data_IF_100908929055
#
_entry.id   IF_100908929055
#
_cell.length_a   1.000
_cell.length_b   1.000
_cell.length_c   1.000
_cell.angle_alpha   90.00
_cell.angle_beta   90.00
_cell.angle_gamma   90.00
#
_symmetry.space_group_name_H-M   'P 1'
#
loop_
_entity.id
_entity.type
_entity.pdbx_description
1 polymer ?
#
# COMPACT_ATOMS: atom_id res chain seq x y z
N UNK A 1 1.50 -45.38 -25.03
CA UNK A 1 0.34 -44.54 -25.83
C UNK A 1 -0.98 -43.98 -25.36
N UNK A 2 -1.61 -43.45 -26.58
CA UNK A 2 -2.96 -42.14 -25.97
C UNK A 2 -3.85 -42.26 -25.32
N UNK A 3 -4.35 -41.30 -24.51
CA UNK A 3 -5.11 -40.52 -24.21
C UNK A 3 -6.55 -41.07 -24.33
N UNK A 4 -8.02 -40.45 -23.59
CA UNK A 4 -8.77 -40.12 -23.92
C UNK A 4 -9.67 -40.26 -22.72
N UNK A 5 -10.40 -38.36 -22.71
CA UNK A 5 -10.98 -38.03 -21.32
C UNK A 5 -12.60 -38.21 -22.14
N UNK A 6 -14.06 -38.34 -21.20
CA UNK A 6 -15.18 -38.42 -21.95
C UNK A 6 -15.99 -37.22 -21.72
N UNK A 7 -16.97 -36.88 -22.26
CA UNK A 7 -17.68 -35.56 -22.80
C UNK A 7 -19.16 -35.66 -21.78
N UNK A 8 -19.62 -34.34 -21.50
CA UNK A 8 -20.95 -34.32 -21.28
C UNK A 8 -21.71 -33.96 -22.12
N UNK A 9 -23.56 -34.33 -21.80
CA UNK A 9 -24.14 -33.85 -22.31
C UNK A 9 -25.76 -34.37 -21.48
N UNK A 10 -26.76 -33.63 -21.88
CA UNK A 10 -28.16 -33.10 -20.28
C UNK A 10 -28.96 -34.25 -20.81
N UNK A 11 -30.13 -33.72 -20.20
CA UNK A 11 -31.41 -33.38 -20.44
C UNK A 11 -32.77 -32.54 -19.68
N UNK A 12 -33.37 -32.64 -20.68
CA UNK A 12 -34.69 -32.04 -20.84
C UNK A 12 -35.97 -32.65 -21.00
N UNK A 13 -37.03 -32.52 -20.63
CA UNK A 13 -38.08 -32.34 -20.93
C UNK A 13 -39.17 -31.68 -20.31
N UNK A 14 -40.00 -30.62 -21.03
CA UNK A 14 -41.05 -30.75 -21.40
C UNK A 14 -42.61 -30.08 -21.16
N UNK A 15 -43.00 -29.26 -21.16
CA UNK A 15 -44.58 -28.78 -20.89
C UNK A 15 -45.83 -29.59 -21.24
N UNK A 16 -46.64 -29.91 -20.45
CA UNK A 16 -48.33 -29.90 -21.06
C UNK A 16 -49.18 -28.99 -20.56
N UNK A 17 -50.22 -28.34 -21.68
CA UNK A 17 -50.76 -27.31 -21.95
C UNK A 17 -52.29 -28.19 -21.03
N UNK A 18 -53.32 -26.58 -20.27
CA UNK A 18 -54.28 -26.86 -20.51
C UNK A 18 -54.84 -25.46 -20.31
N UNK A 19 -56.22 -25.14 -21.49
CA UNK A 19 -56.80 -23.94 -21.53
C UNK A 19 -57.44 -23.87 -19.91
N UNK A 20 -58.01 -22.62 -19.99
CA UNK A 20 -59.64 -21.85 -19.86
C UNK A 20 -59.45 -20.62 -20.12
N UNK A 21 -61.13 -19.94 -20.46
CA UNK A 21 -61.54 -19.36 -19.73
C UNK A 21 -61.04 -17.64 -19.64
N UNK A 22 -61.11 -16.46 -21.06
CA UNK A 22 -60.82 -15.49 -20.71
C UNK A 22 -61.40 -14.61 -19.70
N UNK A 23 -61.47 -14.55 -18.57
CA UNK A 23 -61.48 -14.00 -17.13
C UNK A 23 -61.64 -12.74 -17.33
N UNK A 24 -62.63 -11.85 -17.52
CA UNK A 24 -62.44 -10.29 -17.87
C UNK A 24 -62.39 -9.49 -16.57
N UNK A 25 -62.09 -9.91 -15.67
CA UNK A 25 -61.89 -9.38 -14.34
C UNK A 25 -60.26 -9.34 -14.38
N UNK A 26 -59.27 -10.42 -14.96
CA UNK A 26 -57.80 -9.98 -14.98
C UNK A 26 -57.50 -8.83 -16.44
N UNK A 27 -58.24 -8.50 -17.13
CA UNK A 27 -58.07 -7.73 -18.14
C UNK A 27 -58.20 -5.86 -17.77
N UNK A 28 -59.08 -5.80 -16.24
CA UNK A 28 -58.91 -4.79 -16.24
C UNK A 28 -57.99 -4.56 -15.19
N UNK A 29 -57.59 -5.66 -14.43
CA UNK A 29 -56.74 -5.61 -13.16
C UNK A 29 -55.24 -5.24 -13.48
N UNK A 30 -55.34 -6.14 -15.26
CA UNK A 30 -54.35 -5.89 -15.81
C UNK A 30 -53.96 -4.57 -16.47
N UNK A 31 -54.79 -3.78 -17.33
CA UNK A 31 -55.06 -2.64 -17.41
C UNK A 31 -54.69 -1.86 -16.26
N UNK A 32 -55.07 -1.68 -14.70
CA UNK A 32 -54.65 -0.75 -13.73
C UNK A 32 -53.56 -1.11 -13.26
N UNK A 33 -52.93 -2.69 -13.27
CA UNK A 33 -51.48 -2.83 -13.13
C UNK A 33 -50.62 -1.95 -13.84
N UNK A 34 -51.15 -2.25 -15.56
CA UNK A 34 -49.95 -2.02 -16.11
C UNK A 34 -49.46 -0.57 -16.22
N UNK A 35 -50.68 0.45 -16.17
CA UNK A 35 -50.99 1.90 -16.34
C UNK A 35 -50.14 2.43 -14.60
N UNK A 36 -50.55 1.89 -13.35
CA UNK A 36 -51.21 2.64 -12.15
C UNK A 36 -49.61 2.04 -11.46
N UNK A 37 -49.30 1.22 -11.60
CA UNK A 37 -47.67 0.72 -11.26
C UNK A 37 -46.43 1.20 -11.45
N UNK A 38 -46.21 2.23 -12.76
CA UNK A 38 -45.14 1.91 -13.61
C UNK A 38 -45.74 4.30 -12.97
N UNK A 39 -46.65 4.04 -12.52
CA UNK A 39 -46.49 5.74 -12.44
C UNK A 39 -46.27 5.46 -10.71
N UNK A 40 -47.27 4.82 -10.34
CA UNK A 40 -46.57 5.03 -8.60
C UNK A 40 -45.10 4.68 -8.39
N UNK A 41 -44.46 3.34 -9.02
CA UNK A 41 -42.96 3.45 -8.96
C UNK A 41 -42.15 4.66 -9.88
N UNK A 42 -42.79 5.46 -10.55
CA UNK A 42 -41.73 6.94 -11.30
C UNK A 42 -42.19 7.61 -10.02
N UNK A 43 -43.09 7.90 -9.38
CA UNK A 43 -43.44 8.81 -8.01
C UNK A 43 -42.80 8.81 -7.03
N UNK A 44 -42.80 7.09 -6.70
CA UNK A 44 -41.71 6.87 -5.47
C UNK A 44 -40.29 7.00 -5.91
N UNK A 45 -39.71 6.46 -7.10
CA UNK A 45 -38.54 6.63 -7.45
C UNK A 45 -38.50 8.29 -7.97
N UNK A 46 -39.00 9.56 -8.16
CA UNK A 46 -38.87 10.58 -8.21
C UNK A 46 -38.77 11.47 -6.76
N UNK A 47 -39.81 10.87 -6.22
CA UNK A 47 -39.61 11.65 -4.50
C UNK A 47 -38.82 10.91 -3.90
N UNK A 48 -38.82 9.79 -3.84
CA UNK A 48 -37.43 8.87 -2.74
C UNK A 48 -35.88 9.00 -3.44
N UNK A 49 -35.85 9.34 -4.82
CA UNK A 49 -34.72 8.79 -5.65
C UNK A 49 -34.34 9.95 -6.65
N UNK A 50 -34.72 11.50 -5.67
CA UNK A 50 -33.54 12.14 -5.99
C UNK A 50 -32.55 11.60 -4.90
N UNK A 51 -30.89 11.61 -5.99
CA UNK A 51 -30.20 11.46 -5.01
C UNK A 51 -30.02 13.08 -4.28
N UNK A 52 -30.33 13.34 -2.82
CA UNK A 52 -29.60 14.12 -2.01
C UNK A 52 -28.70 14.57 -2.54
N UNK A 53 -28.21 15.97 -3.50
CA UNK A 53 -27.28 15.94 -3.94
C UNK A 53 -26.58 16.92 -2.69
N UNK A 54 -25.70 16.46 -2.25
CA UNK A 54 -24.99 16.62 -1.47
C UNK A 54 -24.66 18.25 -1.66
N UNK A 55 -25.23 19.03 -0.77
CA UNK A 55 -24.61 20.62 -1.12
C UNK A 55 -23.53 20.88 -1.59
N UNK A 56 -23.60 21.42 -2.79
CA UNK A 56 -22.35 21.85 -3.66
C UNK A 56 -21.19 22.11 -2.49
N UNK A 57 -21.02 22.33 -2.24
CA UNK A 57 -20.14 23.17 -1.09
C UNK A 57 -19.91 21.77 0.45
N UNK A 58 -20.17 20.94 0.62
CA UNK A 58 -20.30 19.99 1.66
C UNK A 58 -19.17 18.58 1.50
N UNK A 59 -19.41 18.60 0.22
CA UNK A 59 -18.53 17.42 -0.58
C UNK A 59 -17.15 17.57 -0.40
N UNK A 60 -16.66 18.65 -1.14
CA UNK A 60 -15.22 19.10 -1.12
C UNK A 60 -14.78 19.20 0.35
N UNK A 61 -15.24 20.08 1.16
CA UNK A 61 -15.25 20.26 2.54
C UNK A 61 -15.30 18.02 3.23
N UNK A 62 -16.02 17.49 3.24
CA UNK A 62 -16.17 16.34 3.28
C UNK A 62 -14.82 15.14 3.08
N UNK A 63 -14.36 15.76 1.62
CA UNK A 63 -13.29 14.89 0.97
C UNK A 63 -12.06 15.50 1.38
N UNK A 64 -12.13 17.04 1.57
CA UNK A 64 -10.67 17.65 2.28
C UNK A 64 -10.65 17.07 4.02
N UNK A 65 -11.86 16.90 4.69
CA UNK A 65 -11.60 16.50 5.88
C UNK A 65 -11.19 14.79 6.24
N UNK A 66 -11.77 14.10 4.72
CA UNK A 66 -11.03 12.69 4.76
C UNK A 66 -10.15 12.47 4.31
N UNK A 67 -9.46 13.24 3.66
CA UNK A 67 -8.20 13.43 3.28
C UNK A 67 -7.09 14.08 4.44
N UNK A 68 -7.95 14.82 4.96
CA UNK A 68 -7.00 15.45 6.65
C UNK A 68 -6.73 14.46 7.55
N UNK A 69 -7.79 13.27 7.03
CA UNK A 69 -7.60 12.18 8.24
C UNK A 69 -6.98 10.96 7.87
N UNK A 70 -6.96 11.24 6.89
CA UNK A 70 -6.25 9.79 5.72
C UNK A 70 -4.45 10.50 5.58
N UNK A 71 -4.27 11.84 6.27
CA UNK A 71 -2.80 12.56 6.48
C UNK A 71 -2.06 12.21 8.12
N UNK A 72 -2.86 11.54 9.07
CA UNK A 72 -2.26 11.55 10.24
C UNK A 72 -1.99 10.45 10.65
N UNK A 73 -0.37 10.54 10.18
CA UNK A 73 0.89 9.55 10.99
C UNK A 73 1.12 10.05 12.43
N UNK A 74 0.77 8.70 13.06
CA UNK A 74 0.89 9.08 14.72
C UNK A 74 2.49 9.46 14.85
N UNK A 75 2.51 10.17 15.78
CA UNK A 75 4.22 10.90 15.44
C UNK A 75 4.82 9.73 16.60
N UNK A 76 6.09 9.52 15.69
CA UNK A 76 7.03 8.17 16.27
C UNK A 76 7.15 8.31 18.08
N UNK A 77 6.92 6.73 18.42
CA UNK A 77 7.07 6.75 20.21
C UNK A 77 8.69 6.40 20.51
N UNK A 78 8.87 6.37 21.56
CA UNK A 78 10.33 6.46 21.85
C UNK A 78 10.74 4.92 21.85
N UNK A 79 9.58 4.20 22.59
CA UNK A 79 9.81 2.73 22.06
C UNK A 79 9.95 2.23 20.34
N UNK A 80 9.46 2.65 19.21
CA UNK A 80 9.50 2.53 17.78
C UNK A 80 10.57 2.94 17.41
N UNK A 81 11.18 4.38 18.06
CA UNK A 81 12.71 4.73 17.54
C UNK A 81 13.69 4.09 18.53
N UNK A 82 13.48 3.30 19.41
CA UNK A 82 14.49 2.08 19.80
C UNK A 82 14.80 0.74 19.28
N UNK A 83 13.42 0.33 19.15
CA UNK A 83 13.34 -0.60 17.45
C UNK A 83 14.49 -0.15 16.44
N UNK A 84 14.01 0.74 15.84
CA UNK A 84 14.68 1.18 14.48
C UNK A 84 16.20 1.66 14.80
N UNK A 85 16.59 2.19 15.81
CA UNK A 85 18.07 1.70 16.18
C UNK A 85 18.48 1.16 16.21
N UNK A 86 18.14 -0.18 17.13
CA UNK A 86 18.82 -1.35 17.30
C UNK A 86 18.76 -2.24 16.05
N UNK A 87 17.71 -2.08 15.09
CA UNK A 87 17.82 -3.08 13.85
C UNK A 87 18.63 -1.92 13.22
N UNK A 88 19.21 -0.72 13.06
CA UNK A 88 20.18 -0.10 12.13
C UNK A 88 21.29 -0.22 12.93
N UNK A 89 21.75 -0.56 13.74
CA UNK A 89 22.81 -1.33 14.57
C UNK A 89 23.28 -2.20 13.52
N UNK A 90 21.89 -3.49 14.22
CA UNK A 90 22.60 -4.62 13.32
C UNK A 90 23.28 -4.34 11.79
N UNK A 91 21.85 -3.51 11.10
CA UNK A 91 22.44 -3.54 9.61
C UNK A 91 23.40 -3.18 9.35
N UNK A 92 24.18 -2.05 10.39
CA UNK A 92 25.08 -1.44 10.11
C UNK A 92 26.46 -1.76 11.01
N UNK A 93 26.34 -2.90 11.90
CA UNK A 93 27.84 -3.04 12.72
C UNK A 93 27.80 -4.64 12.01
N UNK A 94 26.46 -5.36 11.42
CA UNK A 94 27.45 -7.09 11.17
C UNK A 94 26.65 -6.72 9.56
N UNK A 95 25.83 -6.74 9.10
CA UNK A 95 25.30 -6.86 7.98
C UNK A 95 26.20 -5.93 6.86
N UNK A 96 26.57 -4.57 7.04
CA UNK A 96 27.09 -3.88 6.40
C UNK A 96 28.81 -3.46 5.93
N UNK A 97 29.08 -4.40 7.73
CA UNK A 97 30.35 -4.60 7.94
C UNK A 97 31.10 -5.75 7.31
N UNK A 98 30.12 -6.82 6.92
CA UNK A 98 30.56 -8.08 6.61
C UNK A 98 30.81 -7.62 5.45
N UNK A 99 29.81 -7.31 4.60
CA UNK A 99 29.94 -6.77 3.04
C UNK A 99 31.06 -6.38 2.70
N UNK A 100 31.15 -5.29 3.67
CA UNK A 100 32.73 -4.05 3.58
C UNK A 100 33.76 -5.02 3.38
N UNK A 101 33.72 -5.89 4.10
CA UNK A 101 34.96 -6.78 4.87
C UNK A 101 34.94 -8.01 3.45
N UNK A 102 34.34 -8.47 3.04
CA UNK A 102 34.21 -9.21 1.58
C UNK A 102 34.90 -8.56 0.60
N UNK A 103 34.26 -7.21 0.33
CA UNK A 103 34.72 -6.29 -0.67
C UNK A 103 36.13 -5.98 -0.77
N UNK A 104 36.80 -6.14 0.57
CA UNK A 104 38.22 -5.85 0.70
C UNK A 104 39.07 -7.59 0.56
N UNK A 105 38.64 -8.32 0.92
CA UNK A 105 38.93 -9.31 0.85
C UNK A 105 38.91 -10.42 -0.83
N UNK A 106 38.25 -9.64 -1.59
CA UNK A 106 38.05 -9.58 -3.33
C UNK A 106 39.07 -8.87 -4.11
N UNK A 107 40.06 -9.83 -4.71
CA UNK A 107 41.17 -9.21 -5.77
C UNK A 107 40.42 -8.62 -6.64
N UNK A 108 39.24 -9.27 -7.18
CA UNK A 108 38.19 -9.01 -8.58
C UNK A 108 37.22 -7.95 -8.26
N UNK A 109 37.34 -6.99 -9.22
CA UNK A 109 36.82 -5.42 -9.07
C UNK A 109 35.38 -6.05 -9.52
N UNK A 110 35.06 -6.68 -10.01
CA UNK A 110 33.40 -6.90 -10.48
C UNK A 110 33.13 -7.48 -8.90
N UNK A 111 34.03 -8.53 -8.20
CA UNK A 111 33.37 -8.72 -7.18
C UNK A 111 33.20 -8.34 -6.09
N UNK A 112 34.34 -7.30 -5.99
CA UNK A 112 34.45 -6.15 -4.78
C UNK A 112 33.20 -5.25 -4.95
N UNK A 113 32.94 -5.11 -6.35
CA UNK A 113 31.99 -3.63 -6.57
C UNK A 113 30.44 -4.31 -6.12
N UNK A 114 29.95 -5.58 -6.59
CA UNK A 114 28.95 -6.72 -5.88
C UNK A 114 28.69 -6.30 -4.68
N UNK A 115 29.85 -6.92 -3.60
CA UNK A 115 29.76 -6.45 -2.38
C UNK A 115 29.75 -5.38 -2.05
N UNK A 116 30.19 -4.32 -2.71
CA UNK A 116 30.25 -2.76 -2.36
C UNK A 116 28.66 -2.81 -2.46
N UNK A 117 28.03 -2.92 -3.54
CA UNK A 117 27.06 -2.76 -3.87
C UNK A 117 25.68 -2.67 -2.96
N UNK A 118 25.49 -4.25 -2.60
CA UNK A 118 24.95 -5.23 -1.59
C UNK A 118 24.97 -4.11 0.09
N UNK A 119 26.38 -3.75 0.48
CA UNK A 119 26.97 -2.94 1.43
C UNK A 119 25.83 -1.56 1.29
N UNK A 120 26.20 -1.11 0.38
CA UNK A 120 25.08 0.27 0.23
C UNK A 120 23.95 0.57 -0.09
N UNK A 121 23.53 -0.89 -0.56
CA UNK A 121 21.95 -1.18 -0.39
C UNK A 121 21.28 -1.70 0.95
N UNK A 122 22.23 -2.06 2.02
CA UNK A 122 22.05 -1.96 3.23
C UNK A 122 21.66 -0.59 4.25
N UNK A 123 22.90 -0.08 3.97
CA UNK A 123 23.12 1.31 4.24
C UNK A 123 22.33 2.80 4.05
N UNK A 124 21.55 2.35 3.00
CA UNK A 124 20.74 3.66 2.57
C UNK A 124 19.43 3.61 3.13
N UNK A 125 18.84 2.12 3.32
CA UNK A 125 17.81 2.41 4.59
C UNK A 125 17.93 2.76 5.98
N UNK A 126 19.28 2.57 6.53
CA UNK A 126 19.57 2.17 7.58
C UNK A 126 19.43 4.04 7.81
N UNK A 127 20.24 5.18 6.70
CA UNK A 127 20.13 6.09 6.57
C UNK A 127 18.87 6.90 6.92
N UNK A 128 17.86 6.84 5.52
CA UNK A 128 16.72 6.64 5.84
C UNK A 128 15.78 6.57 7.08
N UNK A 129 15.74 5.49 7.74
CA UNK A 129 15.52 5.26 9.01
C UNK A 129 15.96 6.54 10.14
N UNK A 130 17.57 6.17 10.26
CA UNK A 130 17.91 7.58 11.02
C UNK A 130 17.42 9.05 10.35
N UNK A 131 17.50 9.17 9.50
CA UNK A 131 17.27 10.70 9.13
C UNK A 131 15.78 10.92 9.89
N UNK A 132 14.58 9.77 9.74
CA UNK A 132 13.59 9.62 10.06
C UNK A 132 13.09 10.26 11.72
N UNK A 133 13.89 9.42 12.14
CA UNK A 133 14.12 9.96 13.61
C UNK A 133 14.46 10.78 13.94
N UNK A 134 15.55 11.77 13.44
CA UNK A 134 16.02 12.64 13.48
C UNK A 134 14.93 13.86 13.23
N UNK A 135 14.09 14.09 12.20
CA UNK A 135 13.11 14.66 12.22
C UNK A 135 11.99 14.79 12.69
N UNK A 136 11.90 13.54 13.28
CA UNK A 136 10.50 13.40 14.43
C UNK A 136 10.62 13.83 15.56
N UNK A 137 12.51 13.42 15.94
CA UNK A 137 13.02 14.46 17.03
C UNK A 137 12.99 15.83 16.99
N UNK A 138 12.83 16.51 15.91
CA UNK A 138 12.68 17.78 15.68
C UNK A 138 11.08 18.50 16.23
N UNK A 139 9.77 17.39 16.03
CA UNK A 139 8.82 17.98 16.01
C UNK A 139 8.12 17.31 17.44
N UNK A 140 8.90 16.11 17.99
CA UNK A 140 8.35 15.53 18.90
C UNK A 140 9.28 16.31 20.48
N UNK A 141 8.60 16.87 21.08
CA UNK A 141 9.29 17.33 22.85
C UNK A 141 9.28 16.64 23.57
N UNK A 142 8.73 15.25 23.24
CA UNK A 142 8.89 13.79 24.49
C UNK A 142 9.65 13.23 23.92
N UNK A 143 10.57 13.07 22.93
CA UNK A 143 11.41 12.24 22.28
C UNK A 143 12.62 12.54 23.34
N UNK A 144 13.29 11.63 23.86
CA UNK A 144 14.79 11.25 24.70
C UNK A 144 15.62 12.07 23.94
N UNK A 145 16.21 13.13 24.62
CA UNK A 145 17.83 13.64 23.77
C UNK A 145 18.73 12.41 23.67
N UNK A 146 18.87 11.28 24.35
CA UNK A 146 19.39 10.33 24.18
C UNK A 146 19.23 9.35 22.65
N UNK A 147 18.03 9.44 22.34
CA UNK A 147 17.65 8.82 21.13
C UNK A 147 17.89 9.78 19.57
N UNK A 148 18.10 11.01 20.14
CA UNK A 148 18.48 12.07 19.05
C UNK A 148 20.12 11.85 18.75
N UNK A 149 20.73 11.99 19.68
CA UNK A 149 22.02 11.94 19.56
C UNK A 149 22.57 10.25 19.58
N UNK A 150 21.67 9.53 19.66
CA UNK A 150 22.17 8.17 19.35
C UNK A 150 22.08 7.98 17.69
N UNK A 151 21.00 8.56 16.97
CA UNK A 151 20.83 8.72 16.02
C UNK A 151 21.65 9.32 15.22
N UNK A 152 22.01 10.40 15.68
CA UNK A 152 23.12 11.55 14.92
C UNK A 152 24.31 10.89 15.04
N UNK A 153 24.88 9.71 15.90
CA UNK A 153 26.09 8.87 16.07
C UNK A 153 26.01 8.11 14.49
N UNK A 154 25.59 7.24 14.52
CA UNK A 154 24.69 6.24 13.97
C UNK A 154 24.44 6.94 12.32
N UNK A 155 24.16 8.10 12.07
CA UNK A 155 24.09 8.60 10.79
C UNK A 155 25.58 8.91 10.39
N UNK A 156 26.22 9.99 11.25
CA UNK A 156 27.61 10.36 10.87
C UNK A 156 28.62 8.48 10.73
N UNK A 157 27.86 7.84 11.01
CA UNK A 157 29.15 6.05 10.78
C UNK A 157 28.79 5.99 9.87
N UNK A 158 27.21 5.75 9.17
CA UNK A 158 26.76 5.69 7.19
C UNK A 158 27.55 6.74 6.75
N UNK A 159 27.03 7.69 7.05
CA UNK A 159 28.03 8.76 6.17
C UNK A 159 29.75 8.25 5.62
N UNK A 160 30.28 8.20 7.03
CA UNK A 160 31.87 8.06 7.25
C UNK A 160 31.98 6.35 5.78
N UNK A 161 31.04 5.23 6.40
CA UNK A 161 31.18 4.17 5.68
C UNK A 161 30.54 4.42 4.26
N UNK A 162 29.78 5.27 3.66
CA UNK A 162 29.26 5.37 2.44
C UNK A 162 30.34 5.91 1.44
N UNK A 163 31.24 7.07 2.55
CA UNK A 163 32.48 7.50 1.73
C UNK A 163 33.17 6.81 1.28
N UNK A 164 33.74 6.26 2.39
CA UNK A 164 34.51 5.31 2.33
C UNK A 164 34.56 4.25 1.09
N UNK A 165 33.27 3.25 0.87
CA UNK A 165 32.99 2.66 -0.01
C UNK A 165 33.21 3.29 -1.49
N UNK A 166 32.97 4.90 -1.62
CA UNK A 166 32.77 5.58 -2.86
C UNK A 166 34.09 6.03 -3.10
N UNK A 167 34.90 6.00 -1.85
CA UNK A 167 36.47 6.00 -2.53
C UNK A 167 36.98 5.06 -3.00
N UNK A 168 36.68 3.72 -2.63
CA UNK A 168 37.07 2.40 -2.98
C UNK A 168 36.84 1.43 -3.70
N UNK A 169 35.94 2.25 -4.75
CA UNK A 169 35.01 1.90 -6.15
C UNK A 169 35.95 1.48 -7.00
N UNK A 170 36.17 0.46 -7.39
CA UNK A 170 37.05 0.08 -8.24
C UNK A 170 36.68 0.51 -9.73
N UNK A 171 35.47 0.95 -10.07
CA UNK A 171 35.77 1.78 -11.42
C UNK A 171 35.57 3.05 -11.41
N UNK A 172 35.75 3.78 -10.05
CA UNK A 172 36.01 5.43 -10.50
C UNK A 172 36.51 5.86 -11.27
N UNK A 173 37.53 5.30 -11.79
CA UNK A 173 38.49 5.94 -12.67
C UNK A 173 37.93 5.86 -14.26
N UNK A 174 37.22 4.86 -14.61
CA UNK A 174 36.34 4.62 -15.79
C UNK A 174 34.75 5.42 -15.94
N UNK A 175 34.51 6.58 -15.01
CA UNK A 175 33.01 7.55 -15.11
C UNK A 175 33.29 8.82 -15.64
#
# INVERSE_FOLDING_TARGET
MAKRSPLRSRPAPTSAAENDELDFGDLTLGLVAAVVLPVMVALILGLIGMPVGGSEGLNAEQAELMRATDRYVPPMTPEEARIILDHVQYSVDDRAAEYIRRSRDCDDNTEKNFWQEIAKGVLGPAEADLQRILDESGRNLAMPVEIKDAAQKWLTKVDTLRFQLDQEDPFRQSR
#
